data_IF_320784804036
#
_entry.id   IF_320784804036
#
_cell.length_a   1.000
_cell.length_b   1.000
_cell.length_c   1.000
_cell.angle_alpha   90.00
_cell.angle_beta   90.00
_cell.angle_gamma   90.00
#
_symmetry.space_group_name_H-M   'P 1'
#
loop_
_entity.id
_entity.type
_entity.pdbx_description
1 polymer ?
#
# COMPACT_ATOMS: atom_id res chain seq x y z
N UNK A 1 -24.35 26.53 0.25
CA UNK A 1 -22.67 27.16 0.36
C UNK A 1 -21.99 26.29 1.44
N UNK A 2 -22.98 26.09 2.37
CA UNK A 2 -22.23 25.75 3.79
C UNK A 2 -22.37 23.99 3.96
N UNK A 3 -22.85 23.60 2.99
CA UNK A 3 -22.99 22.12 2.46
C UNK A 3 -22.44 21.78 1.42
N UNK A 4 -21.40 22.60 0.91
CA UNK A 4 -20.76 22.10 -0.06
C UNK A 4 -19.45 22.24 0.61
N UNK A 5 -19.03 22.68 1.26
CA UNK A 5 -18.13 22.98 2.11
C UNK A 5 -17.99 21.68 3.19
N UNK A 6 -18.82 21.49 3.46
CA UNK A 6 -19.03 20.50 4.81
C UNK A 6 -19.07 18.68 4.17
N UNK A 7 -19.67 18.81 2.78
CA UNK A 7 -19.21 17.47 1.81
C UNK A 7 -17.74 17.31 1.51
N UNK A 8 -17.10 18.87 0.90
CA UNK A 8 -15.57 18.43 0.28
C UNK A 8 -15.10 17.97 1.46
N UNK A 9 -15.44 18.53 2.81
CA UNK A 9 -14.67 18.46 3.80
C UNK A 9 -14.82 16.70 4.49
N UNK A 10 -15.91 16.14 4.32
CA UNK A 10 -16.41 14.43 4.38
C UNK A 10 -15.51 13.84 3.37
N UNK A 11 -15.79 14.07 1.93
CA UNK A 11 -14.63 13.83 1.12
C UNK A 11 -13.35 13.52 1.32
N UNK A 12 -12.90 14.75 2.11
CA UNK A 12 -11.04 14.89 2.13
C UNK A 12 -11.22 13.58 3.35
N UNK A 13 -11.96 13.42 4.53
CA UNK A 13 -11.76 12.57 5.47
C UNK A 13 -12.27 11.01 4.94
N UNK A 14 -12.81 10.56 4.17
CA UNK A 14 -13.11 9.25 3.34
C UNK A 14 -11.62 9.11 3.04
N UNK A 15 -11.39 10.20 1.92
CA UNK A 15 -10.12 9.53 1.28
C UNK A 15 -9.02 9.37 2.10
N UNK A 16 -8.89 9.95 3.02
CA UNK A 16 -7.88 9.68 4.45
C UNK A 16 -8.02 8.50 5.20
N UNK A 17 -8.71 8.06 5.41
CA UNK A 17 -9.33 6.99 5.89
C UNK A 17 -8.96 5.55 4.81
N UNK A 18 -9.64 5.94 4.22
CA UNK A 18 -9.13 5.03 2.89
C UNK A 18 -7.68 4.83 2.92
N UNK A 19 -7.20 5.50 2.99
CA UNK A 19 -5.39 5.89 2.43
C UNK A 19 -5.01 4.64 3.72
N UNK A 20 -5.18 5.58 4.84
CA UNK A 20 -4.52 4.79 6.01
C UNK A 20 -4.82 3.13 6.01
N UNK A 21 -6.23 3.14 5.95
CA UNK A 21 -6.58 1.48 5.78
C UNK A 21 -6.05 0.74 4.44
N UNK A 22 -5.41 1.17 3.71
CA UNK A 22 -5.03 0.37 2.20
C UNK A 22 -3.49 0.59 3.03
N UNK A 23 -2.32 1.46 3.59
CA UNK A 23 -1.27 1.38 4.01
C UNK A 23 -1.36 0.43 5.48
N UNK A 24 -2.14 0.69 6.19
CA UNK A 24 -2.25 -0.65 7.13
C UNK A 24 -2.40 -1.90 6.35
N UNK A 25 -3.33 -2.35 5.63
CA UNK A 25 -3.37 -3.73 4.98
C UNK A 25 -1.69 -3.70 3.97
N UNK A 26 -1.11 -3.22 3.42
CA UNK A 26 -0.23 -3.14 3.03
C UNK A 26 1.23 -4.21 3.74
N UNK A 27 1.39 -3.10 4.82
CA UNK A 27 2.22 -3.79 5.95
C UNK A 27 1.83 -4.73 6.80
N UNK A 28 0.76 -5.54 6.61
CA UNK A 28 0.20 -6.50 6.59
C UNK A 28 0.49 -7.63 6.18
N UNK A 29 0.31 -7.33 4.71
CA UNK A 29 1.18 -8.16 3.60
C UNK A 29 2.64 -8.05 3.55
N UNK A 30 3.08 -7.23 4.27
CA UNK A 30 4.37 -6.96 3.90
C UNK A 30 5.13 -8.18 5.34
N UNK A 31 4.58 -8.13 6.06
CA UNK A 31 4.93 -9.06 7.56
C UNK A 31 4.75 -10.35 7.12
N UNK A 32 3.39 -10.96 6.06
CA UNK A 32 3.15 -12.33 6.03
C UNK A 32 3.85 -12.47 4.64
N UNK A 33 4.29 -11.73 3.98
CA UNK A 33 5.55 -12.10 2.86
C UNK A 33 6.78 -12.34 3.29
N UNK A 34 7.30 -11.37 4.23
CA UNK A 34 8.84 -11.57 4.88
C UNK A 34 8.31 -13.27 5.45
N UNK A 35 7.38 -13.54 6.20
CA UNK A 35 7.52 -14.70 7.16
C UNK A 35 7.92 -15.93 5.90
N UNK A 36 6.95 -15.62 5.12
CA UNK A 36 7.39 -16.62 4.18
C UNK A 36 8.83 -16.78 3.55
N UNK A 37 9.57 -15.60 3.08
CA UNK A 37 10.52 -15.85 2.69
C UNK A 37 11.50 -16.12 3.58
N UNK A 38 11.47 -15.92 5.14
CA UNK A 38 12.38 -16.14 6.23
C UNK A 38 12.27 -17.78 6.10
N UNK A 39 10.67 -18.42 5.71
CA UNK A 39 10.50 -20.01 6.30
C UNK A 39 11.35 -20.70 4.68
N UNK A 40 11.07 -20.21 3.73
CA UNK A 40 12.06 -20.32 2.36
C UNK A 40 13.36 -20.45 2.35
N UNK A 41 14.34 -19.33 2.87
CA UNK A 41 15.52 -19.26 3.50
C UNK A 41 16.06 -20.31 4.49
N UNK A 42 15.45 -20.20 5.28
CA UNK A 42 15.61 -21.26 6.62
C UNK A 42 15.25 -23.26 6.28
N UNK A 43 14.56 -23.42 4.83
CA UNK A 43 14.49 -24.89 4.23
C UNK A 43 15.95 -24.69 3.16
N UNK A 44 16.15 -23.59 2.66
CA UNK A 44 17.31 -24.01 2.05
C UNK A 44 18.47 -24.01 2.64
N UNK A 45 19.03 -23.29 3.63
CA UNK A 45 20.03 -23.56 4.69
C UNK A 45 20.15 -24.29 5.05
N UNK A 46 18.85 -25.40 5.60
CA UNK A 46 18.78 -26.66 6.12
C UNK A 46 18.77 -27.87 5.13
N UNK A 47 18.36 -27.36 4.15
CA UNK A 47 18.70 -28.19 2.59
C UNK A 47 20.42 -29.00 2.81
N UNK A 48 20.04 -30.30 3.39
CA UNK A 48 21.21 -31.38 3.44
C UNK A 48 20.97 -32.13 1.71
N UNK A 49 22.00 -32.89 1.36
CA UNK A 49 22.22 -33.86 0.25
C UNK A 49 22.06 -35.10 0.68
N UNK A 50 21.29 -35.77 0.59
CA UNK A 50 20.57 -37.42 1.16
C UNK A 50 21.92 -38.37 1.65
N UNK A 51 22.47 -38.24 0.02
CA UNK A 51 23.73 -38.97 -0.42
C UNK A 51 24.86 -39.00 0.79
N UNK A 52 25.42 -37.27 1.21
CA UNK A 52 26.62 -37.02 1.47
C UNK A 52 26.75 -36.97 2.83
N UNK A 53 25.24 -36.48 3.56
CA UNK A 53 24.88 -35.54 4.43
C UNK A 53 25.24 -34.26 4.81
N UNK A 54 25.72 -33.72 3.93
CA UNK A 54 26.43 -32.08 3.89
C UNK A 54 25.09 -31.14 3.11
N UNK A 55 25.79 -30.17 3.42
CA UNK A 55 24.87 -29.31 2.98
C UNK A 55 24.28 -28.98 1.39
N UNK A 56 23.28 -29.13 1.02
CA UNK A 56 23.24 -28.89 -0.01
C UNK A 56 23.70 -28.00 -1.34
N UNK A 57 23.23 -26.41 -0.62
CA UNK A 57 23.53 -25.36 -1.33
C UNK A 57 24.83 -25.31 -0.28
N UNK A 58 26.13 -24.73 -1.02
CA UNK A 58 27.47 -24.34 -0.26
C UNK A 58 28.03 -22.85 -0.51
N UNK A 59 27.46 -21.90 -1.03
CA UNK A 59 27.46 -20.63 -1.45
C UNK A 59 26.42 -20.14 -1.24
N UNK A 60 26.98 -18.56 -1.30
CA UNK A 60 25.29 -17.39 -1.53
C UNK A 60 25.13 -17.76 -2.80
N UNK A 61 25.36 -17.77 -3.83
CA UNK A 61 25.24 -18.02 -5.23
C UNK A 61 23.91 -18.96 -5.35
N UNK A 62 24.51 -20.06 -4.83
CA UNK A 62 23.43 -21.05 -5.12
C UNK A 62 22.76 -21.16 -4.29
N UNK A 63 22.44 -20.64 -2.65
CA UNK A 63 21.50 -20.65 -2.06
C UNK A 63 20.61 -19.31 -3.23
N UNK A 64 20.98 -18.48 -3.13
CA UNK A 64 19.63 -17.51 -3.89
C UNK A 64 19.51 -17.81 -5.04
N UNK A 65 19.78 -18.59 -5.88
CA UNK A 65 19.06 -19.44 -7.01
C UNK A 65 18.15 -20.09 -6.15
N UNK A 66 18.53 -21.17 -5.95
CA UNK A 66 17.65 -21.56 -4.75
C UNK A 66 16.12 -21.27 -4.34
N UNK A 67 16.30 -19.95 -3.42
CA UNK A 67 15.48 -19.26 -3.05
C UNK A 67 14.67 -19.03 -3.99
N UNK A 68 14.76 -18.06 -5.33
CA UNK A 68 14.66 -17.59 -6.66
C UNK A 68 13.30 -19.29 -6.73
N UNK A 69 14.40 -19.62 -7.17
CA UNK A 69 13.47 -20.84 -7.77
C UNK A 69 12.27 -21.04 -6.69
N UNK A 70 12.38 -21.16 -5.27
CA UNK A 70 11.59 -21.58 -4.57
C UNK A 70 10.32 -20.48 -4.46
N UNK A 71 10.75 -19.20 -4.90
CA UNK A 71 9.60 -18.46 -4.18
C UNK A 71 9.09 -18.17 -6.14
N UNK A 72 9.08 -18.28 -6.79
CA UNK A 72 9.04 -18.34 -8.58
C UNK A 72 7.62 -19.41 -8.18
N UNK A 73 7.86 -20.75 -7.85
CA UNK A 73 7.21 -21.98 -8.38
C UNK A 73 5.52 -22.14 -6.89
N UNK A 74 5.82 -21.18 -5.60
CA UNK A 74 5.74 -21.46 -4.83
C UNK A 74 4.04 -20.73 -4.97
N UNK A 75 2.80 -21.05 -4.97
CA UNK A 75 1.64 -20.76 -5.30
C UNK A 75 1.55 -19.44 -3.67
N UNK A 76 1.57 -19.91 -3.12
CA UNK A 76 1.05 -18.96 -1.69
C UNK A 76 1.99 -18.03 -1.64
N UNK A 77 3.07 -17.66 -1.89
CA UNK A 77 4.19 -17.01 -1.96
C UNK A 77 3.78 -15.57 -2.94
N UNK A 78 3.87 -16.53 -4.68
CA UNK A 78 3.20 -15.22 -5.43
C UNK A 78 1.98 -15.04 -5.44
N UNK A 79 0.84 -15.66 -4.56
CA UNK A 79 -0.47 -14.87 -4.37
C UNK A 79 -0.20 -13.62 -3.54
N UNK A 80 0.19 -14.01 -2.42
CA UNK A 80 0.95 -12.67 -1.64
C UNK A 80 1.97 -11.92 -2.29
N UNK A 81 2.38 -12.02 -3.39
CA UNK A 81 3.52 -10.59 -3.91
C UNK A 81 2.47 -10.30 -4.86
N UNK A 82 1.90 -11.00 -5.37
CA UNK A 82 0.66 -10.03 -6.49
C UNK A 82 -0.40 -9.60 -5.75
N UNK A 83 -0.59 -10.21 -4.64
CA UNK A 83 -1.77 -9.11 -3.65
C UNK A 83 -1.01 -7.82 -3.50
N UNK A 84 0.13 -8.14 -3.10
CA UNK A 84 0.72 -6.96 -2.36
C UNK A 84 0.84 -5.64 -3.38
N UNK A 85 1.49 -6.50 -4.25
CA UNK A 85 1.79 -5.22 -5.60
C UNK A 85 0.26 -4.56 -6.20
N UNK A 86 -1.12 -5.24 -6.14
CA UNK A 86 -2.51 -4.76 -5.77
C UNK A 86 -2.60 -3.48 -5.30
N UNK A 87 -2.37 -4.18 -4.20
CA UNK A 87 -2.66 -2.93 -3.01
C UNK A 87 -1.61 -1.89 -2.88
N UNK A 88 -0.33 -2.04 -3.87
CA UNK A 88 0.68 -0.82 -3.48
C UNK A 88 0.16 0.21 -5.17
N UNK A 89 -0.90 -0.32 -6.14
CA UNK A 89 -1.13 0.44 -6.79
C UNK A 89 -2.58 1.02 -5.95
N UNK A 90 -3.46 0.87 -5.44
CA UNK A 90 -4.41 1.09 -4.82
C UNK A 90 -4.13 2.34 -3.76
N UNK A 91 -2.96 2.20 -3.17
CA UNK A 91 -2.08 3.24 -2.19
C UNK A 91 -2.06 4.28 -3.26
N UNK A 92 -1.82 4.21 -4.41
CA UNK A 92 -1.04 5.46 -5.29
C UNK A 92 -2.24 6.02 -5.68
N UNK A 93 -3.17 5.18 -6.12
CA UNK A 93 -4.61 5.70 -6.61
C UNK A 93 -5.54 6.37 -5.57
N UNK A 94 -5.20 5.91 -4.06
CA UNK A 94 -5.92 6.67 -2.87
C UNK A 94 -5.09 8.10 -2.85
N UNK A 95 -4.07 7.87 -2.46
CA UNK A 95 -3.20 9.06 -2.34
C UNK A 95 -3.21 10.45 -3.76
N UNK A 96 -4.00 9.99 -4.52
CA UNK A 96 -4.23 10.82 -5.89
C UNK A 96 -5.51 11.62 -4.98
N UNK A 97 -6.65 10.47 -4.65
CA UNK A 97 -7.76 11.06 -4.64
C UNK A 97 -7.99 11.70 -4.00
N UNK A 98 -7.12 11.32 -2.45
CA UNK A 98 -7.08 12.46 -1.19
C UNK A 98 -6.32 14.05 -1.75
N UNK A 99 -5.55 13.85 -1.94
CA UNK A 99 -4.61 14.84 -2.73
C UNK A 99 -5.78 15.95 -3.42
N UNK A 100 -6.43 15.14 -4.00
CA UNK A 100 -7.83 15.74 -5.82
C UNK A 100 -8.92 16.43 -3.97
N UNK A 101 -9.28 15.79 -3.33
CA UNK A 101 -10.11 16.20 -2.39
C UNK A 101 -9.77 17.28 -1.12
N UNK A 102 -8.27 17.36 -1.18
CA UNK A 102 -8.09 18.24 -0.65
C UNK A 102 -8.15 19.99 -1.08
N UNK A 103 -7.67 19.26 -2.73
CA UNK A 103 -7.74 20.58 -3.22
C UNK A 103 -9.30 21.17 -3.99
N UNK A 104 -10.55 20.05 -3.87
CA UNK A 104 -11.15 20.73 -4.45
C UNK A 104 -11.50 20.89 -3.18
N UNK A 105 -11.82 20.94 -1.49
CA UNK A 105 -12.52 21.17 -0.36
C UNK A 105 -11.66 23.00 -0.35
N UNK A 106 -9.93 23.30 -0.49
CA UNK A 106 -9.86 24.49 -0.55
C UNK A 106 -10.85 25.45 -1.68
N UNK A 107 -10.39 24.80 -2.59
CA UNK A 107 -11.34 25.91 -4.07
C UNK A 107 -13.01 26.26 -2.85
N UNK A 108 -13.16 25.02 -3.25
CA UNK A 108 -14.45 25.37 -2.38
C UNK A 108 -15.09 25.90 -0.97
N UNK A 109 -14.17 26.07 0.09
CA UNK A 109 -13.72 26.96 0.79
C UNK A 109 -13.62 29.04 0.34
N UNK A 110 -12.41 28.68 -0.41
CA UNK A 110 -12.32 30.28 -1.51
C UNK A 110 -13.14 30.04 -2.01
N UNK A 111 -14.09 29.59 -2.70
CA UNK A 111 -15.28 30.17 -3.30
C UNK A 111 -16.51 30.56 -2.19
N UNK A 112 -16.90 29.97 -1.48
CA UNK A 112 -17.67 30.16 -0.45
C UNK A 112 -17.61 31.27 0.29
N UNK A 113 -15.89 32.05 0.85
CA UNK A 113 -15.47 32.99 1.31
C UNK A 113 -16.14 34.48 0.33
N UNK A 114 -15.19 34.01 -0.83
CA UNK A 114 -15.61 34.99 -1.86
C UNK A 114 -17.43 35.41 -2.19
N UNK A 115 -18.00 34.55 -2.03
CA UNK A 115 -19.31 34.97 -1.78
C UNK A 115 -20.39 35.56 -0.52
N UNK A 116 -19.55 35.23 0.20
CA UNK A 116 -19.53 35.86 1.78
C UNK A 116 -19.06 37.29 1.74
N UNK A 117 -18.26 37.37 1.40
CA UNK A 117 -17.99 38.37 0.77
C UNK A 117 -18.49 39.74 0.14
N UNK A 118 -19.04 38.85 -0.78
CA UNK A 118 -19.70 39.70 -2.10
C UNK A 118 -21.06 40.42 -1.77
N UNK A 119 -21.81 38.98 -0.67
CA UNK A 119 -22.87 39.01 -0.10
C UNK A 119 -22.71 40.46 1.09
N UNK A 120 -21.90 40.78 1.92
CA UNK A 120 -21.34 41.73 2.72
C UNK A 120 -21.42 43.18 1.96
N UNK A 121 -20.88 42.91 0.87
CA UNK A 121 -20.63 44.25 0.19
C UNK A 121 -22.19 44.85 -0.43
N UNK A 122 -22.86 43.98 -0.89
CA UNK A 122 -24.33 44.39 -1.51
C UNK A 122 -24.95 44.56 -0.18
N UNK A 123 -25.04 44.36 1.27
CA UNK A 123 -25.57 44.54 1.98
C UNK A 123 -25.52 46.04 2.33
N UNK A 124 -24.23 46.76 2.55
CA UNK A 124 -24.10 48.11 2.26
C UNK A 124 -24.74 49.33 1.52
#
# INVERSE_FOLDING_TARGET
>A
MIDGMKEARNKVEVEAKKTIATYETIKDKEIELQKLEDKITQIIYEAINQDTGKAKFTNETQRGIAIRDVQLNDPIYQSVYVELRKLRKELEESKLAYDLAKKDFTITKLETMLQLNSKDENDE
#
